data_IF_180941079168
#
_entry.id   IF_180941079168
#
_cell.length_a   1.000
_cell.length_b   1.000
_cell.length_c   1.000
_cell.angle_alpha   90.00
_cell.angle_beta   90.00
_cell.angle_gamma   90.00
#
_symmetry.space_group_name_H-M   'P 1'
#
loop_
_entity.id
_entity.type
_entity.pdbx_description
1 polymer ?
#
# COMPACT_ATOMS: atom_id res chain seq x y z
N UNK A 1 -45.42 56.91 13.88
CA UNK A 1 -43.88 57.52 13.73
C UNK A 1 -43.42 56.72 15.01
N UNK A 2 -42.01 56.07 14.39
CA UNK A 2 -41.00 55.66 15.35
C UNK A 2 -41.18 54.72 16.55
N UNK A 3 -41.29 53.37 16.69
CA UNK A 3 -40.32 52.74 16.88
C UNK A 3 -40.19 52.02 18.71
N UNK A 4 -39.49 50.81 18.82
CA UNK A 4 -38.26 50.03 18.19
C UNK A 4 -38.46 48.34 18.32
N UNK A 5 -37.88 47.68 17.50
CA UNK A 5 -37.77 46.62 17.45
C UNK A 5 -36.54 46.23 18.58
N UNK A 6 -36.80 45.12 19.38
CA UNK A 6 -35.31 44.29 19.74
C UNK A 6 -36.11 42.56 19.57
N UNK A 7 -35.53 42.38 18.74
CA UNK A 7 -35.43 40.85 18.45
C UNK A 7 -34.16 40.17 18.78
N UNK A 8 -34.24 39.52 20.29
CA UNK A 8 -33.05 38.77 20.53
C UNK A 8 -32.94 37.49 19.42
N UNK A 9 -31.68 37.83 18.58
CA UNK A 9 -31.06 36.59 17.85
C UNK A 9 -30.53 35.71 19.08
N UNK A 10 -31.17 34.29 19.02
CA UNK A 10 -29.71 33.23 19.48
C UNK A 10 -29.52 32.82 18.96
N UNK A 11 -28.40 32.87 17.91
CA UNK A 11 -27.39 32.37 17.17
C UNK A 11 -27.25 30.97 17.95
N UNK A 12 -28.21 29.88 18.10
CA UNK A 12 -27.12 28.79 18.13
C UNK A 12 -26.43 27.79 17.12
N UNK A 13 -25.24 28.66 17.62
CA UNK A 13 -23.19 27.83 16.93
C UNK A 13 -23.69 26.23 16.99
N UNK A 14 -24.19 25.85 15.99
CA UNK A 14 -24.18 24.55 15.57
C UNK A 14 -22.39 24.47 15.77
N UNK A 15 -21.53 23.93 16.54
CA UNK A 15 -20.50 23.70 16.79
C UNK A 15 -20.99 21.90 16.80
N UNK A 16 -20.79 21.69 15.99
CA UNK A 16 -20.99 20.04 15.73
C UNK A 16 -19.02 19.60 16.32
N UNK A 17 -19.22 19.39 17.02
CA UNK A 17 -17.73 18.80 17.54
C UNK A 17 -18.34 17.02 16.99
N UNK A 18 -17.52 17.01 15.73
CA UNK A 18 -17.54 15.67 15.08
C UNK A 18 -16.49 15.12 16.16
N UNK A 19 -17.24 14.16 17.39
CA UNK A 19 -16.27 13.45 18.24
C UNK A 19 -15.94 12.25 17.08
N UNK A 20 -14.79 12.14 16.60
CA UNK A 20 -13.80 10.80 16.23
C UNK A 20 -14.58 10.06 16.98
N UNK A 21 -15.33 8.62 16.30
CA UNK A 21 -15.70 7.69 17.52
C UNK A 21 -14.46 7.28 18.00
N UNK A 22 -14.00 6.91 19.18
CA UNK A 22 -13.16 6.44 19.83
C UNK A 22 -12.95 4.85 19.00
N UNK A 23 -11.98 5.13 18.41
CA UNK A 23 -11.67 3.32 17.77
C UNK A 23 -11.28 2.55 19.21
N UNK A 24 -12.09 2.15 19.90
CA UNK A 24 -11.93 0.86 20.90
C UNK A 24 -12.23 -0.24 20.58
N UNK A 25 -12.87 -0.76 19.82
CA UNK A 25 -12.89 -2.24 19.55
C UNK A 25 -12.31 -2.34 17.71
N UNK A 26 -11.80 -3.59 18.03
CA UNK A 26 -11.03 -3.46 16.51
C UNK A 26 -11.81 -4.35 15.58
N UNK A 27 -12.90 -3.65 15.24
CA UNK A 27 -13.72 -3.65 14.20
C UNK A 27 -13.19 -3.12 12.62
N UNK A 28 -12.04 -4.26 12.57
CA UNK A 28 -11.76 -4.07 11.02
C UNK A 28 -12.39 -4.59 10.04
N UNK A 29 -12.97 -3.73 9.31
CA UNK A 29 -14.40 -4.36 8.59
C UNK A 29 -13.48 -4.92 7.22
N UNK A 30 -13.69 -5.37 6.30
CA UNK A 30 -13.78 -5.77 4.77
C UNK A 30 -14.95 -5.18 4.15
N UNK A 31 -14.17 -4.41 2.70
CA UNK A 31 -15.41 -3.83 2.40
C UNK A 31 -15.34 -4.52 1.06
N UNK A 32 -16.74 -4.96 0.23
CA UNK A 32 -16.61 -5.23 -0.84
C UNK A 32 -16.47 -4.52 -2.17
N UNK A 33 -15.32 -4.70 -3.01
CA UNK A 33 -15.50 -3.66 -4.02
C UNK A 33 -16.23 -3.86 -5.08
N UNK A 34 -17.01 -2.96 -5.35
CA UNK A 34 -18.50 -2.63 -5.81
C UNK A 34 -18.32 -2.67 -7.18
N UNK A 35 -17.29 -2.14 -7.49
CA UNK A 35 -16.55 -1.73 -9.10
C UNK A 35 -15.46 -1.13 -9.13
N UNK A 36 -14.42 -1.68 -10.41
CA UNK A 36 -13.37 -1.36 -10.76
C UNK A 36 -12.80 0.33 -10.57
N UNK A 37 -13.89 1.46 -10.70
CA UNK A 37 -14.05 2.56 -10.41
C UNK A 37 -13.67 2.75 -8.83
N UNK A 38 -14.01 2.47 -7.91
CA UNK A 38 -13.30 2.50 -6.56
C UNK A 38 -12.21 2.81 -6.38
N UNK A 39 -11.07 2.23 -6.75
CA UNK A 39 -10.42 1.69 -6.73
C UNK A 39 -8.81 2.47 -7.92
N UNK A 40 -9.38 2.67 -9.47
CA UNK A 40 -9.00 3.38 -10.29
C UNK A 40 -8.16 4.53 -9.70
N UNK A 41 -6.89 4.90 -11.02
CA UNK A 41 -6.18 6.01 -10.54
C UNK A 41 -5.15 5.27 -9.96
N UNK A 42 -4.14 7.03 -9.99
CA UNK A 42 -2.74 6.74 -9.16
C UNK A 42 -3.26 7.00 -7.59
N UNK A 43 -2.16 6.21 -7.17
CA UNK A 43 -1.92 6.45 -5.78
C UNK A 43 -1.03 6.37 -5.15
N UNK A 44 -0.27 7.23 -4.33
CA UNK A 44 1.06 6.88 -3.98
C UNK A 44 1.11 6.13 -2.55
N UNK A 45 2.09 5.03 -2.42
CA UNK A 45 2.04 3.82 -1.37
C UNK A 45 2.60 5.07 -0.44
N UNK A 46 2.03 5.37 0.69
CA UNK A 46 2.07 5.46 2.07
C UNK A 46 3.09 4.64 3.04
N UNK A 47 2.57 3.47 3.15
CA UNK A 47 3.16 2.31 4.23
C UNK A 47 2.66 1.36 4.37
N UNK A 48 3.30 0.08 4.37
CA UNK A 48 2.74 -1.47 4.32
C UNK A 48 3.15 -1.77 5.49
N UNK A 49 2.58 -2.88 5.80
CA UNK A 49 2.69 -4.18 6.76
C UNK A 49 2.88 -5.69 6.49
N UNK A 50 3.40 -6.48 7.13
CA UNK A 50 3.49 -7.62 6.12
C UNK A 50 4.21 -8.57 7.60
N UNK A 51 3.46 -9.89 7.31
CA UNK A 51 3.95 -11.20 7.92
C UNK A 51 5.43 -11.69 7.39
N UNK A 52 5.77 -10.97 6.08
CA UNK A 52 6.64 -12.03 5.29
C UNK A 52 8.26 -10.98 5.47
N UNK A 53 8.89 -11.92 6.73
CA UNK A 53 10.26 -11.10 7.87
C UNK A 53 10.81 -10.08 6.16
N UNK A 54 10.96 -11.43 5.11
CA UNK A 54 12.03 -10.65 4.13
C UNK A 54 11.47 -9.62 3.28
N UNK A 55 10.14 -9.77 2.74
CA UNK A 55 9.30 -8.48 1.89
C UNK A 55 9.28 -7.05 3.26
N UNK A 56 8.83 -7.71 4.23
CA UNK A 56 9.17 -6.36 5.12
C UNK A 56 10.51 -5.78 5.15
N UNK A 57 11.42 -6.41 4.92
CA UNK A 57 13.11 -5.83 4.83
C UNK A 57 13.52 -5.38 4.13
N UNK A 58 12.92 -5.77 2.72
CA UNK A 58 13.23 -5.27 2.06
C UNK A 58 12.81 -4.04 1.34
N UNK A 59 10.97 -3.80 2.23
CA UNK A 59 10.54 -2.45 2.19
C UNK A 59 10.93 -1.40 3.18
N UNK A 60 11.54 -2.08 4.40
CA UNK A 60 12.77 -0.95 5.02
C UNK A 60 14.12 -0.47 4.37
N UNK A 61 14.64 -1.09 4.08
CA UNK A 61 15.73 -1.06 3.61
C UNK A 61 15.99 -0.55 2.05
N UNK A 62 15.36 -0.86 1.27
CA UNK A 62 15.41 -0.95 -0.25
C UNK A 62 14.71 0.11 -0.45
N UNK A 63 13.19 0.04 -0.19
CA UNK A 63 12.19 1.39 -0.82
C UNK A 63 12.02 2.51 -0.64
N UNK A 64 12.82 3.66 -1.28
CA UNK A 64 12.59 4.81 -1.04
C UNK A 64 10.94 5.41 -0.80
N UNK A 65 10.50 5.17 -1.83
CA UNK A 65 8.73 5.88 -2.28
C UNK A 65 8.49 4.71 -3.44
N UNK A 66 6.92 4.68 -3.44
CA UNK A 66 6.70 4.11 -4.60
C UNK A 66 5.26 4.84 -4.60
N UNK A 67 4.49 4.50 -6.02
CA UNK A 67 3.22 4.64 -6.09
C UNK A 67 2.51 3.34 -7.33
N UNK A 68 1.25 3.44 -7.29
CA UNK A 68 0.80 2.31 -7.89
C UNK A 68 -0.68 3.35 -8.77
N UNK A 69 -0.60 2.23 -9.80
CA UNK A 69 -1.76 3.11 -10.63
C UNK A 69 -2.62 1.96 -11.17
N UNK A 70 -3.82 2.14 -10.45
CA UNK A 70 -4.57 0.78 -11.74
C UNK A 70 -5.76 1.64 -12.30
N UNK A 71 -5.50 0.84 -13.61
CA UNK A 71 -6.07 1.36 -14.69
C UNK A 71 -7.29 0.17 -15.02
N UNK A 72 -8.65 0.84 -15.88
CA UNK A 72 -9.52 -0.30 -16.36
C UNK A 72 -8.78 -0.69 -17.79
N UNK A 73 -8.81 -2.27 -17.60
CA UNK A 73 -8.63 -3.05 -18.50
C UNK A 73 -9.99 -3.27 -20.04
N UNK A 74 -9.51 -3.63 -20.74
CA UNK A 74 -10.68 -3.83 -21.75
C UNK A 74 -11.75 -5.31 -21.26
N UNK A 75 -11.14 -5.51 -20.72
CA UNK A 75 -11.88 -7.16 -20.16
C UNK A 75 -12.72 -6.34 -18.70
N UNK A 76 -14.07 -6.49 -18.73
CA UNK A 76 -14.66 -5.69 -17.93
C UNK A 76 -14.36 -5.89 -16.43
N UNK A 77 -14.02 -7.07 -15.84
CA UNK A 77 -13.38 -7.33 -14.78
C UNK A 77 -11.74 -7.28 -13.97
N UNK A 78 -11.56 -6.85 -15.25
CA UNK A 78 -9.94 -7.27 -15.27
C UNK A 78 -9.41 -5.42 -15.06
N UNK A 79 -8.54 -5.45 -14.20
CA UNK A 79 -7.67 -3.97 -14.13
C UNK A 79 -5.83 -4.51 -14.15
N UNK A 80 -5.55 -3.32 -14.63
CA UNK A 80 -3.65 -3.30 -15.09
C UNK A 80 -3.68 -2.53 -13.79
N UNK A 81 -2.65 -3.09 -13.53
CA UNK A 81 -1.66 -2.24 -12.23
C UNK A 81 -0.34 -1.94 -12.92
N UNK A 82 0.00 -0.39 -12.57
CA UNK A 82 1.53 -0.18 -13.29
C UNK A 82 1.98 0.32 -11.65
N UNK A 83 2.85 -0.09 -11.24
CA UNK A 83 3.92 0.36 -10.14
C UNK A 83 5.11 0.52 -10.31
N UNK A 84 5.12 1.48 -9.69
CA UNK A 84 6.84 2.23 -9.88
C UNK A 84 7.06 2.55 -8.50
N UNK A 85 8.58 2.64 -8.59
CA UNK A 85 9.11 1.85 -7.39
C UNK A 85 10.40 2.50 -7.58
N UNK A 86 10.67 3.29 -6.32
CA UNK A 86 12.52 4.09 -6.17
C UNK A 86 13.30 3.37 -5.27
N UNK A 87 14.18 3.04 -5.59
CA UNK A 87 15.06 2.18 -5.16
C UNK A 87 16.73 2.17 -5.06
N UNK A 88 17.30 2.55 -4.08
CA UNK A 88 18.66 3.15 -4.09
C UNK A 88 18.98 4.48 -5.57
N UNK A 89 17.65 5.58 -5.60
CA UNK A 89 17.70 6.10 -6.29
C UNK A 89 17.50 6.67 -7.89
N UNK A 90 17.29 4.89 -7.83
CA UNK A 90 16.89 4.29 -9.39
C UNK A 90 15.45 4.04 -9.43
N UNK A 91 14.85 4.18 -10.41
CA UNK A 91 13.62 3.76 -10.57
C UNK A 91 12.77 2.72 -11.21
N UNK A 92 12.42 1.85 -10.98
CA UNK A 92 11.90 0.20 -11.65
C UNK A 92 10.65 0.73 -11.82
N UNK A 93 9.38 -0.16 -12.65
CA UNK A 93 8.59 -0.48 -13.39
C UNK A 93 7.87 -1.60 -13.24
N UNK A 94 6.46 -1.93 -12.38
CA UNK A 94 6.42 -3.34 -13.05
C UNK A 94 5.11 -3.29 -13.29
N UNK A 95 4.50 -4.34 -14.50
CA UNK A 95 2.97 -4.24 -14.40
C UNK A 95 2.25 -5.33 -15.05
N UNK A 96 1.34 -5.45 -13.92
CA UNK A 96 0.98 -6.58 -13.40
C UNK A 96 -0.90 -6.31 -13.73
N UNK A 97 -1.03 -7.30 -13.73
CA UNK A 97 -2.89 -7.97 -14.59
C UNK A 97 -3.84 -8.21 -13.17
N UNK A 98 -4.91 -7.71 -12.68
CA UNK A 98 -5.63 -8.41 -11.50
C UNK A 98 -7.00 -8.34 -12.19
N UNK A 99 -7.77 -9.27 -11.68
CA UNK A 99 -9.18 -9.91 -11.76
C UNK A 99 -10.05 -9.08 -10.59
N UNK A 100 -11.34 -8.51 -10.65
CA UNK A 100 -11.97 -7.80 -9.64
C UNK A 100 -12.92 -8.99 -9.74
N UNK A 101 -13.52 -9.97 -8.97
CA UNK A 101 -14.64 -10.91 -8.92
C UNK A 101 -15.07 -11.00 -7.94
N UNK A 102 -16.74 -10.96 -7.47
CA UNK A 102 -17.37 -11.06 -6.51
C UNK A 102 -16.91 -10.03 -5.20
N UNK A 103 -16.20 -8.75 -5.53
CA UNK A 103 -15.74 -7.82 -4.55
C UNK A 103 -14.06 -7.88 -4.09
N UNK A 104 -13.62 -9.20 -5.14
CA UNK A 104 -12.41 -9.63 -4.77
C UNK A 104 -11.15 -8.96 -5.39
N UNK A 105 -10.13 -8.35 -5.66
CA UNK A 105 -9.28 -8.42 -6.75
C UNK A 105 -8.82 -9.96 -5.81
N UNK A 106 -7.86 -10.77 -6.86
CA UNK A 106 -6.90 -11.59 -7.53
C UNK A 106 -6.33 -11.71 -8.50
N UNK A 107 -5.12 -11.98 -8.54
CA UNK A 107 -3.41 -11.94 -9.21
C UNK A 107 -3.42 -13.34 -9.58
N UNK A 108 -2.59 -13.68 -9.95
CA UNK A 108 -2.48 -15.19 -10.80
C UNK A 108 -0.73 -15.23 -10.80
N UNK A 109 -0.52 -16.19 -11.04
CA UNK A 109 0.83 -16.41 -11.58
C UNK A 109 1.68 -15.21 -12.22
N UNK A 110 3.15 -15.13 -11.93
CA UNK A 110 3.55 -15.84 -10.72
C UNK A 110 3.14 -16.00 -9.47
N UNK A 111 2.43 -14.81 -9.00
CA UNK A 111 2.75 -14.23 -7.47
C UNK A 111 0.88 -14.35 -7.02
N UNK A 112 0.41 -15.77 -6.62
CA UNK A 112 -1.06 -15.93 -6.16
C UNK A 112 -1.86 -15.20 -5.37
N UNK A 113 -2.69 -14.33 -5.40
CA UNK A 113 -2.87 -13.17 -4.58
C UNK A 113 -4.25 -13.18 -4.33
N UNK A 114 -5.09 -12.54 -2.97
CA UNK A 114 -6.34 -12.29 -3.14
C UNK A 114 -6.21 -11.40 -2.39
N UNK A 115 -7.18 -10.20 -2.80
CA UNK A 115 -6.91 -8.78 -2.05
C UNK A 115 -8.64 -8.07 -1.79
N UNK A 116 -8.64 -7.57 -0.68
CA UNK A 116 -9.35 -7.00 -0.23
C UNK A 116 -9.61 -5.42 0.30
N UNK A 117 -10.70 -4.65 0.47
CA UNK A 117 -10.45 -3.07 0.51
C UNK A 117 -11.16 -3.18 1.92
N UNK A 118 -10.18 -2.81 2.51
CA UNK A 118 -10.43 -2.14 4.15
C UNK A 118 -10.99 -1.04 4.52
N UNK A 119 -12.54 -0.76 5.35
CA UNK A 119 -12.17 0.44 5.74
C UNK A 119 -11.37 1.56 6.02
N UNK A 120 -11.32 2.89 6.12
CA UNK A 120 -11.00 3.83 6.36
C UNK A 120 -11.78 4.98 6.57
N UNK A 121 -11.41 6.09 7.68
CA UNK A 121 -11.59 7.42 8.32
C UNK A 121 -11.24 8.35 6.66
N UNK A 122 -10.59 7.91 6.49
CA UNK A 122 -9.53 9.08 5.46
C UNK A 122 -10.33 9.15 3.75
N UNK A 123 -10.92 9.77 3.07
CA UNK A 123 -11.41 10.01 2.43
C UNK A 123 -10.57 9.35 0.77
N UNK A 124 -9.81 9.91 0.89
CA UNK A 124 -8.73 10.34 -0.39
C UNK A 124 -7.44 9.24 0.30
N UNK A 125 -8.08 8.40 0.69
CA UNK A 125 -6.60 6.97 1.19
C UNK A 125 -7.93 5.59 0.65
N UNK A 126 -6.45 4.55 0.37
CA UNK A 126 -7.20 3.43 0.20
C UNK A 126 -6.27 2.37 0.94
N UNK A 127 -6.92 1.33 1.30
CA UNK A 127 -6.60 0.37 2.88
C UNK A 127 -6.36 -0.54 2.04
N UNK A 128 -5.80 -1.38 1.42
CA UNK A 128 -5.41 -2.97 0.35
C UNK A 128 -5.06 -4.07 1.77
N UNK A 129 -5.83 -4.74 2.18
CA UNK A 129 -5.15 -6.21 2.62
C UNK A 129 -5.25 -7.52 1.70
N UNK A 130 -3.90 -7.88 1.49
CA UNK A 130 -3.78 -8.80 0.38
C UNK A 130 -3.05 -10.16 1.44
N UNK A 131 -3.72 -10.86 0.61
CA UNK A 131 -3.12 -12.64 0.84
C UNK A 131 -2.29 -13.14 -0.06
N UNK A 132 -0.86 -13.45 0.28
CA UNK A 132 -0.20 -14.57 -0.73
C UNK A 132 -0.49 -15.97 -0.77
N UNK A 133 -0.42 -16.33 -1.68
CA UNK A 133 -0.39 -18.25 -1.49
C UNK A 133 0.66 -18.53 -2.14
N UNK A 134 1.83 -19.22 -1.74
CA UNK A 134 2.91 -20.01 -2.16
C UNK A 134 2.68 -21.21 -1.69
N UNK A 135 3.56 -21.83 -2.09
CA UNK A 135 3.64 -23.60 -1.92
C UNK A 135 3.95 -23.79 -0.22
N UNK A 136 2.72 -24.01 0.48
CA UNK A 136 3.23 -24.07 1.60
C UNK A 136 2.78 -23.05 3.03
N UNK A 137 2.36 -22.10 2.54
CA UNK A 137 2.86 -21.05 3.02
C UNK A 137 1.46 -19.86 2.55
N UNK A 138 1.57 -19.15 3.33
CA UNK A 138 0.16 -17.83 2.97
C UNK A 138 0.70 -16.47 3.99
N UNK A 139 0.94 -16.02 3.11
CA UNK A 139 1.78 -14.18 3.77
C UNK A 139 0.61 -13.76 3.50
N UNK A 140 0.69 -12.40 4.00
CA UNK A 140 -0.18 -11.25 4.35
C UNK A 140 0.68 -10.51 4.55
N UNK A 141 -0.60 -8.81 3.40
CA UNK A 141 -0.15 -7.41 3.45
C UNK A 141 -1.03 -6.49 4.08
N UNK A 142 -1.14 -5.56 4.07
CA UNK A 142 -1.62 -4.37 4.62
C UNK A 142 -0.66 -3.32 3.56
N UNK A 143 -1.41 -2.81 2.21
CA UNK A 143 -1.22 -1.39 1.79
C UNK A 143 -1.71 -0.40 2.04
N UNK A 144 -1.02 1.30 2.77
CA UNK A 144 -1.89 1.82 2.87
C UNK A 144 -1.21 3.28 2.20
N UNK A 145 -2.72 3.33 1.06
CA UNK A 145 -2.19 4.05 -0.29
C UNK A 145 -3.17 5.79 -0.26
N UNK A 146 -2.46 6.82 -0.30
CA UNK A 146 -2.87 8.09 -0.40
C UNK A 146 -3.30 8.71 -1.83
N UNK A 147 -3.96 9.59 -2.27
CA UNK A 147 -3.97 10.73 -4.07
C UNK A 147 -2.98 11.56 -3.16
N UNK A 148 -2.49 12.03 -2.16
CA UNK A 148 -1.21 13.07 -1.80
C UNK A 148 -0.27 12.20 -1.31
N UNK A 149 0.80 12.70 -1.18
CA UNK A 149 1.89 12.21 -1.16
C UNK A 149 2.26 12.17 -0.02
N UNK A 150 1.68 13.10 1.04
CA UNK A 150 1.44 13.15 2.85
C UNK A 150 0.44 12.97 3.24
N UNK A 151 0.58 12.23 4.25
CA UNK A 151 -0.74 12.27 5.14
C UNK A 151 -0.62 12.70 6.54
N UNK A 152 -2.02 12.87 7.03
CA UNK A 152 -2.00 12.92 8.61
C UNK A 152 -1.36 12.37 9.63
N UNK A 153 -0.78 12.92 10.71
CA UNK A 153 -0.32 11.29 11.92
C UNK A 153 -1.98 11.17 12.59
N UNK A 154 -2.91 11.60 12.32
CA UNK A 154 -4.10 10.75 12.95
C UNK A 154 -4.29 9.78 11.64
N UNK A 155 -4.06 9.84 10.72
CA UNK A 155 -4.32 9.15 9.39
C UNK A 155 -3.52 7.96 9.51
N UNK A 156 -2.29 8.41 10.16
CA UNK A 156 -1.56 7.16 10.09
C UNK A 156 -1.40 6.16 11.47
N UNK A 157 -1.83 7.10 12.56
CA UNK A 157 -2.40 6.18 13.73
C UNK A 157 -3.84 5.38 13.87
N UNK A 158 -4.88 5.61 12.80
CA UNK A 158 -5.70 5.30 12.24
C UNK A 158 -4.91 4.10 11.81
N UNK A 159 -3.93 3.96 10.87
CA UNK A 159 -3.82 2.55 10.12
C UNK A 159 -3.34 1.69 10.70
N UNK A 160 -2.24 2.59 11.92
CA UNK A 160 -1.24 1.78 12.70
C UNK A 160 -1.92 0.53 13.65
N UNK A 161 -3.28 1.31 14.20
CA UNK A 161 -4.52 0.75 15.11
C UNK A 161 -4.69 -0.78 13.96
N UNK A 162 -5.80 -0.09 12.93
CA UNK A 162 -6.02 -1.10 11.96
C UNK A 162 -4.80 -2.02 11.91
N UNK A 163 -3.65 -2.37 11.41
CA UNK A 163 -2.45 -3.33 11.07
C UNK A 163 -2.02 -3.83 12.86
N UNK A 164 -2.29 -3.24 13.66
CA UNK A 164 -2.29 -3.71 15.19
C UNK A 164 -3.42 -4.94 15.08
N UNK A 165 -4.71 -4.67 14.98
CA UNK A 165 -5.62 -5.57 15.21
C UNK A 165 -6.04 -6.42 14.15
N UNK A 166 -5.23 -6.38 12.83
CA UNK A 166 -4.80 -7.74 12.21
C UNK A 166 -3.90 -8.32 12.45
N UNK A 167 -3.23 -8.01 13.95
CA UNK A 167 -1.88 -9.03 14.04
C UNK A 167 -1.15 -8.78 13.47
N UNK A 168 -0.77 -7.80 12.31
CA UNK A 168 0.90 -7.72 11.30
C UNK A 168 1.86 -6.94 12.74
N UNK A 169 2.82 -6.75 11.66
CA UNK A 169 4.01 -6.34 12.43
C UNK A 169 3.87 -4.78 12.58
N UNK A 170 4.42 -3.95 13.39
CA UNK A 170 4.69 -2.84 12.84
C UNK A 170 4.73 -2.08 11.20
N UNK A 171 3.81 -0.87 10.79
CA UNK A 171 4.15 -0.53 9.14
C UNK A 171 5.30 0.02 8.58
N UNK A 172 6.12 -0.67 7.90
CA UNK A 172 6.89 0.33 7.30
C UNK A 172 6.58 1.36 6.63
N UNK A 173 6.89 2.83 7.10
CA UNK A 173 6.37 3.87 6.42
C UNK A 173 7.49 4.73 5.23
N UNK A 174 6.90 5.02 4.10
CA UNK A 174 7.73 5.18 3.51
C UNK A 174 7.80 6.60 2.94
N UNK A 175 9.37 6.95 2.53
CA UNK A 175 9.67 8.50 2.52
C UNK A 175 9.51 9.19 1.20
N UNK A 176 8.48 9.87 1.23
CA UNK A 176 7.94 10.58 0.28
C UNK A 176 8.44 11.48 -0.67
N UNK A 177 9.54 12.18 0.50
CA UNK A 177 10.48 13.18 0.12
C UNK A 177 11.73 13.25 -0.36
N UNK A 178 11.53 11.85 -0.88
CA UNK A 178 12.56 11.20 -1.69
C UNK A 178 12.42 11.47 -3.06
N UNK A 179 11.14 11.66 -3.37
CA UNK A 179 10.20 12.13 -4.79
C UNK A 179 10.40 10.61 -5.36
N UNK A 180 8.83 10.94 -6.16
CA UNK A 180 8.41 9.25 -6.77
C UNK A 180 9.04 9.35 -8.09
N UNK A 181 9.35 8.13 -8.77
CA UNK A 181 9.24 7.98 -10.43
C UNK A 181 8.73 8.70 -10.62
N UNK A 182 9.18 8.58 -12.17
CA UNK A 182 8.52 9.64 -13.26
C UNK A 182 7.29 8.37 -13.63
N UNK A 183 6.53 8.56 -14.61
CA UNK A 183 5.78 7.51 -15.01
C UNK A 183 5.75 6.81 -16.29
N UNK A 184 6.10 8.19 -17.17
CA UNK A 184 6.62 7.85 -18.39
C UNK A 184 7.71 7.92 -19.09
N UNK A 185 8.73 6.85 -17.81
CA UNK A 185 10.44 8.10 -18.25
C UNK A 185 11.19 6.74 -18.87
N UNK A 186 11.38 6.77 -19.92
CA UNK A 186 12.32 5.68 -20.52
C UNK A 186 13.53 5.42 -19.84
N UNK A 187 13.89 6.18 -18.52
CA UNK A 187 14.88 5.70 -17.63
C UNK A 187 14.53 4.46 -16.31
N UNK A 188 13.29 4.25 -16.08
CA UNK A 188 12.86 3.48 -15.46
C UNK A 188 13.52 1.97 -16.38
N UNK A 189 13.55 1.43 -15.21
CA UNK A 189 13.89 -0.10 -15.59
C UNK A 189 12.32 -1.21 -15.26
N UNK A 190 12.34 -1.64 -16.16
CA UNK A 190 10.95 -2.26 -16.72
C UNK A 190 10.84 -4.16 -16.02
N UNK A 191 10.93 -4.22 -15.23
CA UNK A 191 10.95 -5.44 -14.29
C UNK A 191 9.83 -6.56 -14.82
N UNK A 192 8.67 -6.11 -15.72
CA UNK A 192 7.42 -6.85 -16.34
C UNK A 192 7.91 -8.26 -16.63
N UNK A 193 9.04 -7.98 -17.60
CA UNK A 193 9.11 -9.72 -17.98
C UNK A 193 10.01 -10.64 -17.24
N UNK A 194 10.51 -9.82 -16.84
CA UNK A 194 11.59 -10.67 -15.37
C UNK A 194 10.68 -11.41 -14.39
N UNK A 195 9.85 -10.41 -14.23
CA UNK A 195 8.59 -11.01 -13.21
C UNK A 195 8.05 -12.16 -13.93
N UNK A 196 7.27 -12.14 -15.09
CA UNK A 196 6.50 -13.03 -15.43
C UNK A 196 7.12 -13.98 -15.73
N UNK A 197 8.30 -14.21 -16.48
CA UNK A 197 9.69 -15.15 -16.86
C UNK A 197 10.40 -16.20 -15.61
N UNK A 198 9.94 -15.25 -14.48
CA UNK A 198 9.88 -15.76 -12.92
C UNK A 198 9.10 -17.45 -12.88
N UNK A 199 9.98 -18.29 -12.92
CA UNK A 199 8.91 -19.73 -12.74
C UNK A 199 8.53 -19.75 -11.19
N UNK A 200 7.70 -20.07 -10.58
CA UNK A 200 6.67 -20.17 -9.46
C UNK A 200 7.69 -20.99 -8.79
N UNK A 201 8.15 -22.01 -8.98
CA UNK A 201 9.69 -22.93 -8.10
C UNK A 201 10.44 -21.94 -8.01
N UNK A 202 10.79 -20.94 -8.27
CA UNK A 202 12.30 -20.19 -8.44
C UNK A 202 11.62 -18.67 -7.87
N UNK A 203 10.45 -18.36 -7.77
CA UNK A 203 9.87 -17.55 -6.98
C UNK A 203 9.42 -17.99 -5.14
N UNK A 204 9.17 -19.35 -5.43
CA UNK A 204 8.65 -19.59 -4.16
C UNK A 204 10.78 -19.73 -3.55
N UNK A 205 11.36 -20.37 -3.88
CA UNK A 205 12.48 -20.36 -3.68
C UNK A 205 13.38 -19.28 -2.99
N UNK A 206 13.16 -18.32 -3.87
CA UNK A 206 13.88 -16.92 -3.23
C UNK A 206 13.02 -16.13 -2.41
N UNK A 207 11.52 -16.36 -2.53
CA UNK A 207 10.85 -16.02 -1.13
C UNK A 207 11.36 -16.67 0.16
N UNK A 208 11.19 -18.30 0.36
CA UNK A 208 11.94 -18.75 1.28
C UNK A 208 13.25 -18.46 1.86
N UNK A 209 14.12 -18.38 0.78
CA UNK A 209 15.63 -17.81 1.50
C UNK A 209 15.35 -16.57 1.78
N UNK A 210 14.65 -15.78 0.97
CA UNK A 210 14.54 -13.81 2.16
C UNK A 210 13.58 -14.03 3.32
N UNK A 211 12.76 -14.51 3.31
CA UNK A 211 12.37 -15.03 4.43
C UNK A 211 12.57 -16.02 5.84
N UNK A 212 14.09 -16.64 5.58
CA UNK A 212 15.02 -17.30 6.24
C UNK A 212 15.90 -16.25 6.83
N UNK A 213 16.36 -16.46 8.54
CA UNK A 213 16.83 -15.29 8.97
C UNK A 213 18.70 -15.28 8.42
N UNK A 214 18.98 -16.45 8.32
CA UNK A 214 20.68 -16.30 7.44
C UNK A 214 20.51 -16.04 6.33
N UNK A 215 19.51 -15.94 5.38
CA UNK A 215 19.24 -15.34 3.78
C UNK A 215 19.17 -13.44 4.57
N UNK A 216 18.40 -13.28 5.36
CA UNK A 216 18.18 -12.08 5.42
C UNK A 216 19.46 -11.40 5.98
N UNK A 217 20.27 -12.05 7.09
CA UNK A 217 21.82 -11.69 7.46
C UNK A 217 22.65 -11.54 6.38
N UNK A 218 22.93 -12.05 5.31
CA UNK A 218 23.29 -12.41 4.23
C UNK A 218 23.37 -11.18 3.21
N UNK A 219 21.95 -10.75 3.55
CA UNK A 219 20.99 -9.07 2.78
C UNK A 219 21.74 -8.45 3.36
N UNK A 220 21.64 -8.41 4.35
CA UNK A 220 22.11 -7.07 5.41
C UNK A 220 23.27 -6.45 5.20
N UNK A 221 24.29 -7.78 5.24
CA UNK A 221 25.40 -7.41 4.87
C UNK A 221 25.98 -6.77 3.87
N UNK A 222 25.39 -7.42 3.09
CA UNK A 222 25.57 -7.26 1.39
C UNK A 222 25.36 -5.56 1.34
N UNK A 223 23.78 -4.92 1.78
CA UNK A 223 23.52 -3.83 2.00
C UNK A 223 24.34 -2.91 2.67
N UNK A 224 24.81 -3.11 4.20
CA UNK A 224 26.14 -2.59 4.65
C UNK A 224 26.90 -2.47 3.70
N UNK A 225 27.91 -3.36 2.99
CA UNK A 225 28.69 -2.97 2.51
C UNK A 225 29.11 -2.05 1.23
N UNK A 226 27.82 -2.27 0.57
CA UNK A 226 27.14 -0.63 -0.38
C UNK A 226 27.27 -0.08 -0.20
N UNK A 227 26.16 0.72 1.04
CA UNK A 227 26.40 2.17 1.40
C UNK A 227 27.64 2.47 1.80
N UNK A 228 28.83 1.67 2.45
CA UNK A 228 30.32 1.86 3.09
C UNK A 228 30.99 2.35 1.34
N UNK A 229 30.62 1.69 0.51
CA UNK A 229 31.29 2.08 -0.97
C UNK A 229 30.59 3.80 -1.56
N UNK A 230 29.36 3.88 -1.44
CA UNK A 230 28.87 5.04 -1.54
C UNK A 230 29.44 6.31 -1.22
N UNK A 231 29.65 6.49 0.22
CA UNK A 231 30.74 7.31 1.01
C UNK A 231 32.00 7.81 0.54
N UNK A 232 32.29 7.37 -0.32
CA UNK A 232 33.91 8.16 -0.87
C UNK A 232 33.60 8.54 -2.15
#
# INVERSE_FOLDING_TARGET
MVGFFHAFVAVLSLLSMGQSAPVTSCNTQTVEIQGRDQILGKWTLIAEATNDPGAKMMSKVLVESSWIRFTAANESNAIEVLQGEKLFGRCFTLKTKMTLENGTLTMGSPLNSSTRLLSTGCPDCLVLYTQYFSEGSTNGGVQFMSRRNIVTAAELEELKKLVECLNFPSPVILNQDKGLCPEDSPLNTDLTSDFYDMSPDFFNQTESIISDEAGMDGLSDLISSLSDLTDT
#
